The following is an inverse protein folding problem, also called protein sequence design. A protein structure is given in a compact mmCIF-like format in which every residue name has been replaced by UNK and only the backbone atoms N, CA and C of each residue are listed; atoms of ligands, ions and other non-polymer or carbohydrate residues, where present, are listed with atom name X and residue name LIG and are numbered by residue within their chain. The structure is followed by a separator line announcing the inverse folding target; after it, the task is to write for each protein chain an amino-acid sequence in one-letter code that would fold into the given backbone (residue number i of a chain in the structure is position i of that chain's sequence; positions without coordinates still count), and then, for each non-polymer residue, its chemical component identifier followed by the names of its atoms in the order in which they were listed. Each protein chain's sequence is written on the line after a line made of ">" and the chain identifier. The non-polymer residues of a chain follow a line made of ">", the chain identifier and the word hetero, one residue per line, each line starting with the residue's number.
data_IF_871228966561
#
_entry.id   IF_871228966561
#
_cell.length_a   1.000
_cell.length_b   1.000
_cell.length_c   1.000
_cell.angle_alpha   90.00
_cell.angle_beta   90.00
_cell.angle_gamma   90.00
#
_symmetry.space_group_name_H-M   'P 1'
#
loop_
_entity.id
_entity.type
_entity.pdbx_description
1 polymer ?
#
# COMPACT_ATOMS: atom_id res chain seq x y z
N UNK A 1 -18.87 -4.77 -22.21
CA UNK A 1 -19.67 -3.20 -22.51
C UNK A 1 -19.66 -1.82 -21.56
N UNK A 2 -18.29 -1.48 -21.28
CA UNK A 2 -18.44 -0.41 -20.35
C UNK A 2 -17.16 0.24 -19.63
N UNK A 3 -16.16 0.14 -20.49
CA UNK A 3 -15.01 0.95 -19.98
C UNK A 3 -14.30 2.11 -20.72
N UNK A 4 -15.27 2.44 -22.05
CA UNK A 4 -14.99 3.28 -22.50
C UNK A 4 -15.36 5.48 -22.52
N UNK A 5 -16.39 5.03 -21.57
CA UNK A 5 -17.16 6.27 -20.68
C UNK A 5 -16.20 6.95 -19.63
N UNK A 6 -14.89 6.22 -18.69
CA UNK A 6 -14.00 7.15 -17.39
C UNK A 6 -13.03 7.71 -18.46
N UNK A 7 -12.69 7.59 -19.48
CA UNK A 7 -11.31 8.51 -19.93
C UNK A 7 -11.89 9.75 -20.43
N UNK A 8 -12.83 10.29 -20.38
CA UNK A 8 -13.20 11.23 -21.37
C UNK A 8 -12.96 12.47 -20.87
N UNK A 9 -13.43 12.76 -19.03
CA UNK A 9 -13.55 14.02 -18.65
C UNK A 9 -12.37 15.07 -18.46
N UNK A 10 -11.24 14.62 -18.65
CA UNK A 10 -10.15 15.35 -18.14
C UNK A 10 -8.65 15.35 -18.84
N UNK A 11 -8.16 16.85 -19.10
CA UNK A 11 -6.71 16.71 -20.11
C UNK A 11 -5.87 16.22 -19.59
N UNK A 12 -5.61 15.86 -18.69
CA UNK A 12 -4.99 15.60 -17.61
C UNK A 12 -4.40 14.10 -17.45
N UNK A 13 -5.71 13.75 -17.64
CA UNK A 13 -5.94 12.46 -17.32
C UNK A 13 -6.06 11.24 -18.63
N UNK A 14 -6.91 11.79 -19.69
CA UNK A 14 -6.35 11.68 -21.15
C UNK A 14 -5.40 10.96 -21.35
N UNK A 15 -4.05 12.15 -20.92
CA UNK A 15 -2.89 11.29 -21.71
C UNK A 15 -2.29 9.99 -21.42
N UNK A 16 -2.03 9.30 -19.73
CA UNK A 16 -1.95 8.70 -18.95
C UNK A 16 -2.72 7.59 -19.39
N UNK A 17 -3.89 7.61 -19.74
CA UNK A 17 -5.20 6.35 -20.23
C UNK A 17 -4.67 5.89 -21.53
N UNK A 18 -4.68 6.83 -22.09
CA UNK A 18 -3.67 6.31 -23.86
C UNK A 18 -2.49 5.61 -23.99
N UNK A 19 -1.75 6.58 -22.71
CA UNK A 19 -0.14 5.82 -23.13
C UNK A 19 -0.55 4.45 -22.54
N UNK A 20 -1.13 3.80 -21.16
CA UNK A 20 -1.45 2.49 -20.45
C UNK A 20 -2.28 1.68 -21.57
N UNK A 21 -2.80 1.95 -22.47
CA UNK A 21 -4.01 1.14 -23.42
C UNK A 21 -2.69 0.90 -24.55
N UNK A 22 -2.07 2.18 -24.71
CA UNK A 22 -1.07 1.50 -26.33
C UNK A 22 -0.28 0.21 -25.40
N UNK A 23 0.02 -0.36 -24.08
CA UNK A 23 0.91 -0.99 -24.02
C UNK A 23 0.51 -2.55 -24.30
N UNK A 24 0.98 -3.33 -25.30
CA UNK A 24 0.48 -4.38 -25.61
C UNK A 24 0.53 -5.60 -24.69
N UNK A 25 0.46 -5.67 -23.47
CA UNK A 25 0.45 -6.49 -21.99
C UNK A 25 -0.93 -6.01 -21.33
N UNK A 26 -0.70 -4.86 -21.50
CA UNK A 26 -1.99 -4.54 -20.82
C UNK A 26 -3.62 -5.16 -21.60
N UNK A 27 -4.86 -6.08 -20.51
CA UNK A 27 -5.64 -6.38 -21.40
C UNK A 27 -6.57 -5.18 -20.73
N UNK A 28 -6.36 -4.48 -19.62
CA UNK A 28 -7.82 -3.60 -19.49
C UNK A 28 -7.25 -2.39 -18.08
N UNK A 29 -7.61 -1.46 -18.42
CA UNK A 29 -7.64 -0.19 -17.44
C UNK A 29 -8.62 0.29 -16.85
N UNK A 30 -8.85 0.61 -15.61
CA UNK A 30 -10.11 1.34 -14.94
C UNK A 30 -9.57 2.30 -14.18
N UNK A 31 -10.12 3.79 -14.52
CA UNK A 31 -9.84 4.58 -13.38
C UNK A 31 -10.86 5.18 -12.76
N UNK A 32 -9.90 5.26 -11.31
CA UNK A 32 -10.93 5.75 -10.30
C UNK A 32 -10.40 7.46 -9.62
N UNK A 33 -10.89 8.13 -10.35
CA UNK A 33 -11.02 9.78 -9.62
C UNK A 33 -11.09 10.01 -8.41
N UNK A 34 -10.59 11.11 -7.83
CA UNK A 34 -10.46 11.18 -6.18
C UNK A 34 -10.19 10.51 -4.95
N UNK A 35 -9.49 9.39 -5.88
CA UNK A 35 -9.10 8.60 -4.93
C UNK A 35 -7.57 8.01 -5.01
N UNK A 36 -6.75 7.84 -3.79
CA UNK A 36 -5.24 7.22 -4.20
C UNK A 36 -5.11 6.13 -2.95
N UNK A 37 -4.80 5.18 -3.61
CA UNK A 37 -4.17 4.06 -2.63
C UNK A 37 -3.57 3.80 -1.82
N UNK A 38 -2.55 5.37 -1.41
CA UNK A 38 -1.52 5.62 -0.90
C UNK A 38 -2.13 6.98 0.10
N UNK A 39 -2.77 7.84 -0.55
CA UNK A 39 -2.78 8.82 -0.03
C UNK A 39 -4.44 9.08 0.82
N UNK A 40 -5.48 7.91 -0.07
CA UNK A 40 -6.79 8.22 0.43
C UNK A 40 -7.18 8.82 -0.80
N UNK A 41 -8.42 9.83 0.06
CA UNK A 41 -9.42 10.72 -0.70
C UNK A 41 -8.61 12.01 -0.79
N UNK A 42 -8.60 12.70 -2.60
CA UNK A 42 -8.78 14.11 -2.53
C UNK A 42 -8.72 14.39 -4.12
N UNK A 43 -9.34 15.99 -4.39
CA UNK A 43 -9.67 16.37 -5.53
C UNK A 43 -8.60 16.28 -6.46
N UNK A 44 -7.35 15.92 -6.18
CA UNK A 44 -6.10 16.06 -7.04
C UNK A 44 -5.31 14.77 -7.32
N UNK A 45 -5.96 13.59 -6.53
CA UNK A 45 -5.97 12.27 -6.81
C UNK A 45 -6.24 11.60 -8.06
N UNK A 46 -6.09 10.34 -8.67
CA UNK A 46 -6.61 9.59 -9.26
C UNK A 46 -5.65 8.38 -9.65
N UNK A 47 -6.62 7.40 -9.51
CA UNK A 47 -5.67 5.69 -9.25
C UNK A 47 -6.05 5.20 -11.05
N UNK A 48 -5.22 4.62 -11.50
CA UNK A 48 -5.42 3.49 -13.08
C UNK A 48 -5.11 2.20 -11.92
N UNK A 49 -6.32 1.02 -12.04
CA UNK A 49 -6.03 -0.32 -12.17
C UNK A 49 -6.01 -0.68 -13.44
N UNK A 50 -4.36 -1.21 -13.79
CA UNK A 50 -4.50 -2.22 -14.54
C UNK A 50 -4.40 -3.63 -14.41
N UNK A 51 -5.08 -4.03 -15.51
CA UNK A 51 -5.31 -5.39 -15.70
C UNK A 51 -4.41 -5.76 -16.81
N UNK A 52 -3.33 -6.62 -16.41
CA UNK A 52 -2.18 -7.29 -17.66
C UNK A 52 -3.35 -8.52 -18.20
N UNK A 53 -2.53 -9.04 -19.38
CA UNK A 53 -3.49 -10.20 -19.83
C UNK A 53 -3.04 -11.45 -19.52
N UNK A 54 -3.52 -12.96 -19.91
CA UNK A 54 -3.19 -13.74 -19.27
C UNK A 54 -1.83 -14.12 -19.00
N UNK A 55 -1.21 -14.62 -18.67
CA UNK A 55 0.27 -15.56 -18.49
C UNK A 55 0.39 -16.08 -20.19
N UNK A 56 -0.36 -17.00 -20.15
CA UNK A 56 -0.39 -17.44 -21.79
C UNK A 56 -0.18 -16.72 -23.12
N UNK A 57 -0.83 -15.59 -22.86
CA UNK A 57 -0.80 -14.37 -24.06
C UNK A 57 0.63 -13.53 -23.64
N UNK A 58 0.87 -13.53 -22.98
CA UNK A 58 2.49 -12.71 -22.68
C UNK A 58 3.67 -12.96 -22.91
N UNK A 59 4.21 -12.74 -23.52
CA UNK A 59 6.15 -13.13 -23.55
C UNK A 59 6.62 -12.88 -22.17
N UNK A 60 7.00 -14.06 -21.24
CA UNK A 60 7.66 -14.07 -20.42
C UNK A 60 8.93 -13.42 -19.77
N UNK A 61 9.86 -13.01 -21.43
CA UNK A 61 10.61 -11.99 -20.62
C UNK A 61 10.84 -10.49 -20.44
N UNK A 62 9.98 -10.30 -21.78
CA UNK A 62 9.66 -8.70 -22.47
C UNK A 62 8.37 -8.22 -21.67
N UNK A 63 7.44 -8.82 -21.26
CA UNK A 63 6.48 -8.94 -20.79
C UNK A 63 5.58 -9.10 -19.32
N UNK A 64 6.65 -9.76 -18.57
CA UNK A 64 6.36 -10.16 -17.12
C UNK A 64 6.14 -8.37 -16.25
N UNK A 65 5.23 -8.41 -15.21
CA UNK A 65 5.52 -7.45 -14.41
C UNK A 65 6.35 -6.68 -13.94
N UNK A 66 7.25 -6.92 -13.96
CA UNK A 66 8.54 -5.83 -13.55
C UNK A 66 9.02 -4.90 -14.88
N UNK A 67 8.67 -5.69 -16.18
CA UNK A 67 9.07 -5.13 -17.31
C UNK A 67 8.25 -4.34 -18.00
N UNK A 68 6.34 -4.80 -17.77
CA UNK A 68 5.90 -4.25 -17.81
C UNK A 68 6.14 -2.59 -16.97
N UNK A 69 6.13 -2.94 -15.66
CA UNK A 69 6.37 -1.26 -14.23
C UNK A 69 7.42 -0.76 -14.99
N UNK A 70 8.90 -1.11 -15.79
CA UNK A 70 9.67 -0.37 -16.18
C UNK A 70 9.06 -0.11 -17.25
N UNK A 71 8.37 -0.28 -18.63
CA UNK A 71 7.96 0.57 -19.41
C UNK A 71 7.15 1.66 -19.46
N UNK A 72 6.03 1.40 -18.56
CA UNK A 72 5.16 2.17 -17.95
C UNK A 72 5.69 3.50 -17.51
N UNK A 73 6.79 3.41 -16.39
CA UNK A 73 7.38 4.38 -15.83
C UNK A 73 8.19 4.96 -16.95
N UNK A 74 8.78 4.53 -18.27
CA UNK A 74 9.26 5.03 -18.86
C UNK A 74 8.45 5.97 -20.28
N UNK A 75 7.28 5.61 -20.17
CA UNK A 75 6.27 5.95 -20.89
C UNK A 75 5.28 7.20 -20.54
N UNK A 76 5.46 7.02 -19.15
CA UNK A 76 4.82 8.03 -18.70
C UNK A 76 5.40 9.39 -18.15
N UNK A 77 7.37 9.05 -18.20
CA UNK A 77 7.83 9.95 -17.89
C UNK A 77 7.59 11.64 -18.50
N UNK A 78 7.01 11.31 -19.87
CA UNK A 78 6.70 12.45 -20.61
C UNK A 78 5.54 13.42 -19.39
N UNK A 79 4.85 12.72 -19.01
CA UNK A 79 3.26 13.34 -17.80
C UNK A 79 3.97 14.15 -16.62
N UNK A 80 4.44 15.81 -16.98
CA UNK A 80 4.85 16.43 -16.52
C UNK A 80 3.69 16.99 -14.80
N UNK A 81 2.74 17.22 -15.57
CA UNK A 81 1.27 17.71 -14.25
C UNK A 81 0.94 17.27 -13.52
N UNK A 82 1.63 15.92 -13.58
CA UNK A 82 1.63 15.38 -11.84
C UNK A 82 2.51 14.42 -11.54
N UNK A 83 2.96 13.54 -10.14
CA UNK A 83 3.88 12.31 -9.64
C UNK A 83 2.96 11.57 -9.58
N UNK A 84 3.66 10.84 -11.24
CA UNK A 84 2.83 9.03 -11.02
C UNK A 84 3.84 8.13 -10.50
N UNK A 85 3.08 7.60 -9.35
CA UNK A 85 3.48 6.34 -8.94
C UNK A 85 2.91 4.87 -9.61
N UNK A 86 3.35 4.09 -10.02
CA UNK A 86 3.61 2.59 -10.41
C UNK A 86 4.05 1.79 -9.71
N UNK A 87 3.08 0.65 -8.90
CA UNK A 87 3.51 -0.35 -8.18
C UNK A 87 2.71 -1.68 -8.52
N UNK A 88 3.91 -2.87 -8.13
CA UNK A 88 2.49 -4.10 -8.07
C UNK A 88 1.76 -4.28 -6.46
N UNK A 89 0.82 -4.79 -6.78
CA UNK A 89 -0.08 -4.81 -5.41
C UNK A 89 1.08 -6.15 -5.03
N UNK A 90 0.92 -6.01 -3.13
CA UNK A 90 1.01 -7.33 -2.31
C UNK A 90 1.04 -8.76 -2.58
N UNK A 91 1.95 -9.73 -2.83
CA UNK A 91 1.54 -10.89 -2.86
C UNK A 91 0.32 -11.61 -1.59
N UNK A 92 0.49 -10.84 -0.45
CA UNK A 92 -0.75 -11.08 0.81
C UNK A 92 -1.39 -9.37 0.71
N UNK A 93 -2.76 -10.00 0.72
CA UNK A 93 -3.49 -8.58 0.38
C UNK A 93 -3.77 -8.41 1.93
N UNK A 94 -4.16 -7.11 2.35
CA UNK A 94 -4.50 -6.65 3.83
C UNK A 94 -3.46 -5.97 4.27
N UNK A 95 -2.05 -6.71 4.38
CA UNK A 95 -0.97 -5.99 5.20
C UNK A 95 -0.17 -4.41 4.97
N UNK A 96 -0.25 -4.65 3.14
CA UNK A 96 0.31 -3.07 2.73
C UNK A 96 -0.35 -2.94 1.46
N UNK A 97 -0.29 -1.70 0.82
CA UNK A 97 -0.88 -1.21 -0.49
C UNK A 97 -0.06 -1.32 -1.12
N UNK A 98 1.35 -1.28 -1.55
CA UNK A 98 2.30 -1.75 -2.28
C UNK A 98 3.06 -2.90 -1.76
N UNK A 99 3.62 -3.97 -3.18
CA UNK A 99 4.94 -4.68 -2.69
C UNK A 99 6.68 -3.74 -1.99
N UNK A 100 6.86 -4.34 -1.35
CA UNK A 100 7.75 -3.73 -1.24
C UNK A 100 7.52 -3.09 0.37
N UNK A 101 9.19 -2.58 1.12
CA UNK A 101 8.67 -1.85 2.55
C UNK A 101 8.15 -0.44 2.31
N UNK A 102 7.65 -0.56 3.62
CA UNK A 102 7.01 0.51 4.43
C UNK A 102 7.62 1.03 5.57
N UNK A 103 7.95 2.49 6.25
CA UNK A 103 7.97 2.88 7.31
C UNK A 103 7.13 4.28 7.42
N UNK A 104 6.55 4.72 8.29
CA UNK A 104 6.28 5.64 9.14
C UNK A 104 7.26 6.19 10.13
N UNK A 105 7.61 7.55 9.39
CA UNK A 105 8.60 8.31 9.85
C UNK A 105 7.62 9.15 10.72
N UNK A 106 8.26 9.18 12.16
CA UNK A 106 7.37 10.20 13.26
C UNK A 106 8.05 11.25 13.50
N UNK A 107 7.70 12.08 13.35
CA UNK A 107 7.38 13.61 14.76
C UNK A 107 7.36 13.49 16.15
N UNK A 108 8.23 13.52 16.73
CA UNK A 108 8.22 12.86 18.38
C UNK A 108 8.37 14.37 19.10
N UNK A 109 8.68 15.68 18.72
CA UNK A 109 8.75 16.84 18.90
C UNK A 109 7.88 17.88 19.00
N UNK A 110 7.04 17.52 17.49
CA UNK A 110 5.31 18.64 17.54
C UNK A 110 5.55 19.59 17.34
N UNK A 111 7.06 19.37 16.55
CA UNK A 111 7.59 20.36 15.61
C UNK A 111 6.86 21.49 14.48
N UNK A 112 7.38 22.28 12.94
CA UNK A 112 6.34 22.43 12.19
C UNK A 112 6.76 21.37 11.13
N UNK A 113 5.72 20.97 9.92
CA UNK A 113 5.29 20.15 9.51
C UNK A 113 6.54 20.19 8.48
N UNK A 114 7.44 21.16 7.64
CA UNK A 114 7.90 21.66 6.83
C UNK A 114 9.62 21.41 7.53
N UNK A 115 9.72 21.32 8.39
CA UNK A 115 11.11 20.89 9.26
C UNK A 115 10.61 19.65 9.18
N UNK A 116 9.74 18.62 9.90
CA UNK A 116 9.50 17.19 9.77
C UNK A 116 10.15 16.79 8.30
N UNK A 117 9.07 17.31 7.06
CA UNK A 117 9.56 16.82 5.56
C UNK A 117 10.39 17.38 5.23
N UNK A 118 11.66 18.34 5.57
CA UNK A 118 13.12 18.48 5.84
C UNK A 118 14.10 17.61 6.07
N UNK A 119 13.53 16.60 7.58
CA UNK A 119 14.56 15.49 8.21
C UNK A 119 13.73 14.40 6.76
N UNK A 120 12.71 14.51 6.42
CA UNK A 120 12.28 12.90 5.69
C UNK A 120 13.16 12.71 4.72
N UNK A 121 12.83 13.80 3.28
CA UNK A 121 13.52 14.55 2.45
C UNK A 121 15.19 14.37 2.97
N UNK A 122 15.65 14.41 3.62
CA UNK A 122 17.27 13.82 3.76
C UNK A 122 17.60 12.74 3.88
N UNK A 123 16.76 11.77 4.81
CA UNK A 123 16.77 10.68 5.16
C UNK A 123 16.17 9.82 3.36
N UNK A 124 15.14 10.16 3.00
CA UNK A 124 15.25 9.47 1.32
C UNK A 124 16.35 10.13 0.99
N UNK A 125 16.75 10.61 0.34
CA UNK A 125 17.77 10.84 -0.68
C UNK A 125 18.90 10.02 0.22
N UNK A 126 19.60 9.47 1.47
CA UNK A 126 20.51 9.07 1.87
C UNK A 126 20.17 7.72 1.69
N UNK A 127 18.63 7.28 2.04
CA UNK A 127 18.23 5.95 1.50
C UNK A 127 18.28 5.26 0.38
N UNK A 128 18.34 6.30 -0.71
CA UNK A 128 17.78 6.07 -2.42
C UNK A 128 19.74 5.52 -2.98
N UNK A 129 20.56 5.85 -2.09
CA UNK A 129 22.39 6.44 -2.15
C UNK A 129 22.22 4.33 -2.20
N UNK A 130 21.57 3.84 -1.09
CA UNK A 130 22.16 2.70 -0.89
C UNK A 130 21.61 1.59 -1.95
N UNK A 131 22.77 0.62 -2.38
CA UNK A 131 22.74 -0.65 -2.86
C UNK A 131 21.03 -1.42 -3.07
N UNK A 132 20.97 -1.71 -1.40
CA UNK A 132 20.00 -2.23 -1.44
C UNK A 132 18.96 -1.90 -1.76
N UNK A 133 18.71 -0.60 -2.27
CA UNK A 133 17.28 0.35 -1.99
C UNK A 133 17.36 0.30 -3.84
N UNK A 134 16.03 -0.03 -4.39
CA UNK A 134 15.54 0.36 -6.06
C UNK A 134 15.52 2.00 -6.07
N UNK A 135 14.33 2.12 -4.95
CA UNK A 135 13.58 3.67 -5.06
C UNK A 135 13.09 3.45 -3.60
N UNK A 136 13.01 4.79 -2.88
CA UNK A 136 11.91 4.86 -1.65
C UNK A 136 11.57 6.38 -1.97
N UNK A 137 10.41 7.19 -1.53
CA UNK A 137 9.51 7.66 -2.01
C UNK A 137 8.29 7.80 -1.03
N UNK A 138 7.79 9.55 -0.73
CA UNK A 138 6.93 9.56 -0.01
C UNK A 138 5.57 10.28 -1.31
N UNK A 139 4.23 10.27 -0.93
CA UNK A 139 3.62 10.90 -1.50
C UNK A 139 2.55 12.26 -0.25
N UNK A 140 4.04 12.38 0.48
CA UNK A 140 3.24 13.86 1.27
C UNK A 140 3.73 14.67 0.47
N UNK A 141 2.98 15.88 0.57
CA UNK A 141 3.08 16.98 0.09
C UNK A 141 2.60 18.27 1.36
N UNK A 142 3.33 19.00 1.45
CA UNK A 142 3.43 19.67 2.18
C UNK A 142 2.91 21.52 1.98
N UNK A 143 3.37 21.45 0.39
CA UNK A 143 2.77 22.90 -0.44
C UNK A 143 1.67 22.25 -1.54
N UNK A 144 0.72 22.08 -0.99
CA UNK A 144 -0.24 22.39 -1.38
C UNK A 144 -1.40 23.25 -1.21
N UNK A 145 -1.33 24.01 -2.53
CA UNK A 145 -2.66 25.46 -2.89
C UNK A 145 -3.93 24.81 -2.47
N UNK A 146 -3.77 25.70 -1.36
CA UNK A 146 -5.47 26.38 -0.29
C UNK A 146 -5.90 27.42 -0.44
N UNK A 147 -7.31 27.92 -0.60
CA UNK A 147 -7.66 29.08 0.07
C UNK A 147 -7.97 29.09 1.27
N UNK A 148 -7.53 29.86 2.22
CA UNK A 148 -8.08 30.25 3.34
C UNK A 148 -9.20 31.09 3.31
N UNK A 149 -10.12 31.05 3.94
CA UNK A 149 -11.28 31.44 4.33
C UNK A 149 -11.31 32.52 5.81
N UNK A 150 -11.26 33.54 5.36
CA UNK A 150 -11.08 34.90 6.43
C UNK A 150 -12.83 35.18 6.56
N UNK A 151 -13.14 35.44 7.49
CA UNK A 151 -14.94 35.58 8.03
C UNK A 151 -14.39 37.21 8.98
N UNK A 152 -15.05 37.93 8.19
CA UNK A 152 -15.04 39.15 8.78
C UNK A 152 -16.41 38.96 10.20
N UNK A 153 -16.48 38.26 11.31
CA UNK A 153 -17.05 38.69 12.14
C UNK A 153 -18.21 39.28 12.68
N UNK A 154 -17.77 40.66 12.53
CA UNK A 154 -18.14 42.24 13.03
C UNK A 154 -18.72 42.34 11.84
N UNK A 155 -18.67 42.53 10.94
CA UNK A 155 -19.35 43.05 9.86
C UNK A 155 -20.71 41.70 9.73
N UNK A 156 -20.49 40.47 9.66
CA UNK A 156 -21.52 39.57 9.96
C UNK A 156 -22.39 39.34 10.67
N UNK A 157 -22.24 40.12 11.68
CA UNK A 157 -22.81 39.95 13.37
C UNK A 157 -23.81 41.24 12.66
N UNK A 158 -22.97 42.33 12.08
CA UNK A 158 -23.98 43.90 12.16
C UNK A 158 -25.40 43.76 11.23
N UNK A 159 -25.00 42.32 10.29
CA UNK A 159 -25.64 42.13 9.04
C UNK A 159 -26.74 40.71 9.85
N UNK A 160 -26.94 40.76 11.06
CA UNK A 160 -27.22 39.41 11.48
C UNK A 160 -27.35 37.94 10.92
N UNK A 161 -25.70 38.03 10.23
CA UNK A 161 -25.22 36.89 9.27
C UNK A 161 -24.64 36.33 10.65
N UNK A 162 -24.54 34.68 11.14
CA UNK A 162 -23.78 33.78 11.90
C UNK A 162 -22.57 33.70 10.67
N UNK A 163 -21.64 33.58 11.67
CA UNK A 163 -20.24 32.59 10.68
C UNK A 163 -20.64 31.14 9.88
N UNK A 164 -21.87 30.86 10.95
CA UNK A 164 -21.93 29.17 10.54
C UNK A 164 -23.08 29.03 9.62
N UNK A 165 -23.53 30.45 8.92
CA UNK A 165 -24.50 30.11 8.04
C UNK A 165 -23.58 30.68 6.60
N UNK A 166 -22.42 31.39 7.12
CA UNK A 166 -21.38 31.60 5.69
C UNK A 166 -20.87 30.41 5.62
N UNK A 167 -20.43 29.72 6.26
CA UNK A 167 -19.73 28.20 6.13
C UNK A 167 -20.43 27.06 5.43
N UNK A 168 -21.88 27.10 6.07
CA UNK A 168 -22.95 26.14 5.38
C UNK A 168 -23.09 26.77 4.22
N UNK A 169 -23.16 27.96 3.79
CA UNK A 169 -23.00 28.32 2.65
C UNK A 169 -22.36 27.82 1.79
N UNK A 170 -21.00 28.09 2.04
CA UNK A 170 -19.87 27.43 1.20
C UNK A 170 -19.51 25.89 1.43
N UNK A 171 -19.86 25.59 2.00
CA UNK A 171 -19.79 24.24 2.29
C UNK A 171 -20.85 23.72 1.12
N UNK A 172 -21.81 23.91 0.99
CA UNK A 172 -22.68 23.48 -0.57
C UNK A 172 -22.44 23.48 -1.44
N UNK A 173 -21.73 24.90 -1.81
CA UNK A 173 -21.44 25.57 -3.25
C UNK A 173 -19.66 24.54 -3.35
N UNK A 174 -18.97 24.76 -2.19
CA UNK A 174 -17.76 24.40 -2.38
C UNK A 174 -17.29 22.42 -2.39
N UNK A 175 -18.06 22.52 -0.89
CA UNK A 175 -17.54 21.20 -0.35
C UNK A 175 -18.62 19.60 -0.49
N UNK A 176 -19.62 20.06 -1.15
CA UNK A 176 -20.97 18.93 -1.51
C UNK A 176 -21.48 18.94 -0.21
N UNK A 177 -22.47 18.65 0.52
CA UNK A 177 -23.14 19.12 1.36
C UNK A 177 -24.38 17.86 0.74
N UNK A 178 -24.25 16.83 2.49
CA UNK A 178 -25.11 15.48 2.21
C UNK A 178 -26.45 15.88 2.73
N UNK A 179 -27.39 15.64 1.70
CA UNK A 179 -28.65 16.11 2.22
C UNK A 179 -29.48 14.76 2.31
N UNK A 180 -29.39 13.56 2.18
CA UNK A 180 -30.30 12.22 2.33
C UNK A 180 -29.98 11.08 1.59
N UNK A 181 -30.71 10.23 2.06
CA UNK A 181 -30.26 8.69 1.32
C UNK A 181 -31.65 7.89 0.62
N UNK A 182 -31.24 7.63 -0.59
CA UNK A 182 -32.45 7.33 -1.43
C UNK A 182 -31.97 5.38 -1.45
N UNK A 183 -33.04 4.69 -1.66
CA UNK A 183 -32.91 2.85 -1.58
C UNK A 183 -33.39 2.81 -3.17
N UNK A 184 -32.47 2.05 -4.11
CA UNK A 184 -32.79 1.80 -5.31
C UNK A 184 -31.87 0.35 -5.64
N UNK A 185 -32.58 -0.72 -5.92
CA UNK A 185 -31.84 -1.65 -6.65
C UNK A 185 -30.58 -2.53 -5.22
N UNK A 186 -31.89 -2.21 -3.99
CA UNK A 186 -30.98 -2.86 -2.94
C UNK A 186 -30.00 -2.51 -2.37
N UNK A 187 -29.81 -1.15 -2.74
CA UNK A 187 -28.83 0.06 -2.45
C UNK A 187 -28.54 0.90 -1.90
N UNK A 188 -27.99 1.44 -1.01
CA UNK A 188 -28.48 2.71 -0.55
C UNK A 188 -27.31 3.78 -1.45
N UNK A 189 -28.58 5.10 -1.98
CA UNK A 189 -27.41 5.51 -2.55
C UNK A 189 -27.50 7.26 -1.84
N UNK A 190 -26.40 7.78 -1.25
CA UNK A 190 -26.34 8.89 -0.91
C UNK A 190 -26.39 10.09 -1.44
N UNK A 191 -27.23 11.42 -1.28
CA UNK A 191 -27.80 12.54 -2.21
C UNK A 191 -26.93 13.66 -1.91
N UNK A 192 -26.04 14.50 -2.76
CA UNK A 192 -25.16 15.30 -2.34
C UNK A 192 -25.55 16.27 -3.44
N UNK A 193 -25.22 16.90 -2.39
CA UNK A 193 -25.59 18.95 -3.07
C UNK A 193 -24.14 19.53 -3.19
N UNK A 194 -24.15 20.32 -4.61
CA UNK A 194 -22.37 20.80 -4.81
C UNK A 194 -23.16 21.90 -6.02
N UNK A 195 -22.74 22.96 -6.14
CA UNK A 195 -22.97 23.54 -7.26
C UNK A 195 -21.95 23.23 -8.97
N UNK A 196 -22.74 23.40 -9.83
CA UNK A 196 -22.35 22.91 -10.88
C UNK A 196 -20.74 23.28 -11.15
N UNK A 197 -19.91 22.68 -12.05
CA UNK A 197 -18.61 22.70 -12.30
C UNK A 197 -18.17 24.69 -12.86
N UNK A 198 -18.91 25.06 -13.71
CA UNK A 198 -19.17 26.16 -13.85
C UNK A 198 -18.76 27.14 -13.18
N UNK A 199 -19.58 27.00 -12.06
CA UNK A 199 -19.93 28.05 -10.52
C UNK A 199 -19.08 27.96 -9.98
N UNK A 200 -17.95 27.09 -9.83
CA UNK A 200 -16.84 26.54 -8.56
C UNK A 200 -15.21 26.68 -9.15
N UNK A 201 -15.34 27.26 -10.32
CA UNK A 201 -13.56 26.62 -11.30
C UNK A 201 -12.96 28.26 -10.77
N UNK A 202 -13.25 29.24 -10.54
CA UNK A 202 -12.76 30.82 -9.90
C UNK A 202 -13.22 30.70 -8.52
N UNK A 203 -12.37 31.75 -7.96
CA UNK A 203 -12.52 32.84 -7.31
C UNK A 203 -13.47 33.76 -7.49
N UNK A 204 -13.72 34.22 -8.51
CA UNK A 204 -14.26 34.98 -8.70
C UNK A 204 -15.97 34.52 -8.62
N UNK A 205 -15.81 33.32 -9.13
CA UNK A 205 -17.55 33.43 -8.86
C UNK A 205 -18.13 33.30 -7.48
N UNK A 206 -17.34 33.03 -6.37
CA UNK A 206 -17.38 33.59 -5.20
C UNK A 206 -18.62 34.74 -5.15
N UNK A 207 -18.36 35.77 -6.12
CA UNK A 207 -19.06 37.14 -6.17
C UNK A 207 -20.89 36.75 -6.37
N UNK A 208 -21.02 35.79 -6.82
CA UNK A 208 -22.53 35.10 -7.23
C UNK A 208 -23.24 35.11 -6.10
N UNK A 209 -22.11 34.27 -4.63
CA UNK A 209 -22.92 33.48 -3.99
C UNK A 209 -23.70 34.86 -2.84
N UNK A 210 -24.87 34.04 -2.63
CA UNK A 210 -25.44 34.96 -1.79
C UNK A 210 -25.55 34.65 -0.31
N UNK A 211 -25.42 35.41 0.69
CA UNK A 211 -26.05 35.21 1.94
C UNK A 211 -27.34 35.67 2.39
N UNK A 212 -28.54 35.14 3.12
CA UNK A 212 -29.01 35.95 3.95
C UNK A 212 -29.02 36.64 5.42
N UNK A 213 -29.06 37.52 4.88
CA UNK A 213 -29.11 38.82 6.34
C UNK A 213 -30.38 38.61 7.79
N UNK A 214 -30.27 38.75 8.53
CA UNK A 214 -31.41 38.68 9.69
C UNK A 214 -32.64 39.18 9.25
N UNK A 215 -32.51 40.40 8.22
CA UNK A 215 -33.67 41.33 7.95
C UNK A 215 -34.41 40.68 6.86
N UNK A 216 -34.01 39.60 6.41
CA UNK A 216 -34.23 38.40 5.06
C UNK A 216 -33.67 38.96 4.06
N UNK A 217 -32.67 40.39 3.99
CA UNK A 217 -32.16 40.59 2.46
C UNK A 217 -30.74 39.80 2.13
N UNK A 218 -30.76 39.77 1.04
CA UNK A 218 -29.62 38.68 0.08
C UNK A 218 -28.04 39.71 0.00
N UNK A 219 -27.68 39.27 0.66
CA UNK A 219 -26.20 39.71 0.53
C UNK A 219 -24.86 39.01 -0.12
N UNK A 220 -24.38 39.41 -1.16
CA UNK A 220 -23.02 38.91 -1.56
C UNK A 220 -22.07 38.09 -0.82
N UNK A 221 -22.15 37.36 -0.35
CA UNK A 221 -20.91 36.39 0.60
C UNK A 221 -19.04 37.07 0.69
N UNK A 222 -19.07 37.69 -0.23
CA UNK A 222 -17.82 38.49 -0.54
C UNK A 222 -17.79 39.54 0.18
N UNK A 223 -18.92 40.43 1.08
CA UNK A 223 -18.46 41.38 1.72
C UNK A 223 -18.27 41.14 3.15
N UNK A 224 -18.28 39.21 3.54
CA UNK A 224 -18.45 39.04 4.98
C UNK A 224 -17.11 37.93 4.72
N UNK A 225 -16.31 37.42 3.52
CA UNK A 225 -15.24 36.90 3.88
C UNK A 225 -14.38 37.42 2.61
N UNK A 226 -12.80 37.30 2.92
CA UNK A 226 -11.66 37.27 2.11
C UNK A 226 -11.05 35.86 1.91
N UNK A 227 -10.45 35.24 0.82
CA UNK A 227 -9.99 34.34 0.44
C UNK A 227 -8.28 34.63 0.36
N UNK A 228 -7.53 33.91 1.04
CA UNK A 228 -6.03 34.10 1.23
C UNK A 228 -5.79 32.68 0.31
N UNK A 229 -4.95 32.59 -0.39
CA UNK A 229 -3.97 31.55 -1.04
C UNK A 229 -2.65 31.67 0.20
N UNK A 230 -3.17 30.06 0.61
CA UNK A 230 -1.65 29.17 1.26
C UNK A 230 -1.53 28.26 0.58
N UNK A 231 -0.34 27.68 1.34
CA UNK A 231 0.17 26.38 0.94
C UNK A 231 0.15 25.65 1.90
N UNK A 232 -0.22 24.11 2.39
CA UNK A 232 -0.75 23.72 3.27
C UNK A 232 -0.48 22.19 3.57
N UNK A 233 -0.17 21.40 4.13
CA UNK A 233 -0.55 20.03 3.88
C UNK A 233 -1.69 19.68 3.50
N UNK A 234 -2.50 18.97 2.46
CA UNK A 234 -3.79 18.00 2.17
C UNK A 234 -4.17 17.42 3.15
N UNK A 235 -3.49 16.97 3.43
CA UNK A 235 -3.64 15.54 4.79
C UNK A 235 -2.40 15.79 6.14
N UNK A 236 -2.49 15.41 7.13
CA UNK A 236 -1.54 15.32 8.13
C UNK A 236 -2.16 13.96 8.87
N UNK A 237 -1.06 12.94 8.33
CA UNK A 237 -1.35 11.71 9.10
C UNK A 237 -0.86 11.54 10.57
N UNK A 238 -1.26 10.51 11.14
CA UNK A 238 -0.71 10.77 12.81
C UNK A 238 -0.57 9.07 12.91
N UNK A 239 0.85 8.25 13.14
CA UNK A 239 0.96 7.22 13.61
C UNK A 239 1.54 6.90 15.20
N UNK A 240 1.01 5.95 15.78
CA UNK A 240 1.17 5.84 17.51
C UNK A 240 1.14 7.31 17.93
N UNK A 241 0.14 8.59 18.03
CA UNK A 241 -0.29 9.55 18.13
C UNK A 241 0.70 10.69 17.72
N UNK A 242 1.79 10.69 17.15
CA UNK A 242 3.18 11.17 16.87
C UNK A 242 2.57 11.46 15.22
N UNK A 243 3.11 12.59 14.60
CA UNK A 243 2.44 12.75 12.92
C UNK A 243 3.62 12.22 12.58
N UNK A 244 2.99 11.47 11.48
CA UNK A 244 3.68 10.98 10.92
C UNK A 244 3.49 10.91 9.65
N UNK A 245 5.03 10.97 8.41
CA UNK A 245 5.09 11.10 6.66
C UNK A 245 5.04 9.58 6.58
N UNK A 246 4.20 9.13 5.51
CA UNK A 246 4.13 7.54 4.98
C UNK A 246 5.99 7.77 4.09
N UNK A 247 6.67 6.51 4.37
CA UNK A 247 7.92 6.50 3.27
C UNK A 247 7.43 5.08 2.52
N UNK A 248 7.60 4.36 1.38
CA UNK A 248 7.01 3.45 0.79
C UNK A 248 8.66 3.04 0.25
N UNK A 249 9.10 2.54 -0.53
CA UNK A 249 10.05 1.83 -1.14
C UNK A 249 10.34 0.13 -1.57
N UNK A 250 11.33 0.13 -2.54
CA UNK A 250 10.86 -1.24 -3.00
C UNK A 250 12.87 -1.88 -3.25
N UNK A 251 13.24 -3.19 -2.36
CA UNK A 251 14.60 -3.45 -2.77
C UNK A 251 15.05 -3.32 -3.99
N UNK A 252 16.48 -3.23 -4.20
CA UNK A 252 16.87 -3.44 -5.54
C UNK A 252 17.14 -4.70 -6.02
N UNK A 253 17.04 -5.00 -7.36
CA UNK A 253 17.02 -6.53 -7.65
C UNK A 253 18.39 -7.24 -7.24
N UNK A 254 18.30 -8.39 -6.44
CA UNK A 254 19.25 -9.31 -6.09
C UNK A 254 19.43 -8.76 -4.75
N UNK A 255 18.89 -8.25 -4.33
CA UNK A 255 18.57 -7.72 -2.13
C UNK A 255 16.99 -8.22 -1.86
N UNK A 256 17.09 -8.61 -0.62
CA UNK A 256 15.70 -9.13 0.14
C UNK A 256 15.49 -8.42 0.77
N UNK A 257 13.75 -8.42 1.09
CA UNK A 257 13.52 -7.12 1.94
C UNK A 257 14.40 -7.08 3.00
N UNK A 258 15.22 -8.28 3.80
CA UNK A 258 15.72 -8.30 4.82
C UNK A 258 17.29 -7.09 4.79
N UNK A 259 17.85 -7.26 3.51
CA UNK A 259 18.80 -6.04 3.16
C UNK A 259 18.03 -4.94 2.95
N UNK A 260 16.97 -4.51 2.86
CA UNK A 260 16.04 -3.04 2.57
C UNK A 260 16.28 -2.54 4.40
N UNK A 261 15.98 -3.67 5.33
CA UNK A 261 15.57 -3.30 6.40
C UNK A 261 16.78 -3.06 7.30
N UNK A 262 17.87 -3.64 7.10
CA UNK A 262 18.87 -3.31 7.67
C UNK A 262 19.49 -2.06 7.05
N UNK A 263 19.14 -1.75 5.52
CA UNK A 263 20.02 -0.47 4.81
C UNK A 263 19.02 0.73 6.02
N UNK A 264 17.60 0.49 5.56
CA UNK A 264 16.92 1.35 6.60
C UNK A 264 17.46 1.84 8.08
N UNK A 265 17.64 0.38 8.89
CA UNK A 265 18.07 0.52 10.47
C UNK A 265 19.89 1.53 10.12
N UNK A 266 20.59 1.27 9.50
CA UNK A 266 21.59 1.72 8.92
C UNK A 266 21.62 3.74 8.97
N UNK A 267 20.84 3.99 7.68
CA UNK A 267 20.41 5.28 7.46
C UNK A 267 20.01 5.65 8.23
N UNK A 268 18.85 5.76 9.11
CA UNK A 268 18.03 5.87 10.15
C UNK A 268 19.21 6.86 11.52
N UNK A 269 20.00 5.53 11.80
CA UNK A 269 20.93 5.60 12.97
C UNK A 269 22.35 6.91 12.55
N UNK A 270 22.36 7.14 11.13
CA UNK A 270 23.28 8.34 10.94
C UNK A 270 22.65 9.29 10.84
N UNK A 271 21.47 9.47 10.29
CA UNK A 271 20.72 10.95 9.71
C UNK A 271 19.01 11.58 10.50
N UNK A 272 19.11 10.35 11.52
CA UNK A 272 17.65 11.12 12.06
C UNK A 272 18.05 11.76 13.47
N UNK A 273 17.93 12.92 13.44
CA UNK A 273 18.32 13.90 14.60
C UNK A 273 17.35 13.15 15.83
N UNK A 274 17.73 13.75 16.82
CA UNK A 274 16.83 13.93 18.59
C UNK A 274 15.40 14.34 17.64
N UNK A 275 14.36 13.98 18.26
CA UNK A 275 12.80 13.50 18.33
C UNK A 275 12.76 12.89 17.33
N UNK A 276 13.03 12.80 15.80
CA UNK A 276 12.59 11.86 15.36
C UNK A 276 12.53 10.33 15.15
N UNK A 277 11.83 9.82 14.77
CA UNK A 277 11.91 8.08 14.68
C UNK A 277 11.21 7.66 13.37
N UNK A 278 10.96 6.41 13.47
CA UNK A 278 10.48 5.50 12.33
C UNK A 278 9.63 4.20 13.11
N UNK A 279 8.35 3.84 13.00
CA UNK A 279 8.01 2.35 12.62
C UNK A 279 7.89 1.86 11.53
N UNK A 280 8.12 0.86 11.66
CA UNK A 280 8.23 -0.24 9.90
C UNK A 280 6.16 -0.80 10.17
N UNK A 281 5.62 -0.85 8.85
CA UNK A 281 4.23 -0.63 8.67
C UNK A 281 3.95 -1.60 7.74
N UNK A 282 2.62 -2.21 7.72
CA UNK A 282 2.43 -3.35 6.90
C UNK A 282 3.15 -4.52 7.05
N UNK A 283 3.51 -5.33 5.77
CA UNK A 283 4.18 -6.23 5.61
C UNK A 283 5.93 -6.44 6.29
N UNK A 284 6.47 -4.86 6.12
CA UNK A 284 7.72 -5.18 7.01
C UNK A 284 7.99 -5.46 8.13
N UNK A 285 6.94 -4.39 8.83
CA UNK A 285 6.62 -4.98 10.55
C UNK A 285 6.40 -6.09 11.08
N UNK A 286 6.09 -7.01 9.79
CA UNK A 286 5.75 -8.66 9.92
C UNK A 286 7.23 -9.02 10.22
N UNK A 287 7.56 -8.74 9.00
CA UNK A 287 9.30 -9.29 8.73
C UNK A 287 10.32 -8.58 9.79
N UNK A 288 9.84 -7.48 10.19
CA UNK A 288 11.59 -6.78 10.94
C UNK A 288 10.94 -7.64 12.98
N UNK A 289 9.70 -8.05 12.97
CA UNK A 289 9.25 -8.43 14.38
C UNK A 289 9.79 -10.67 13.92
N UNK A 290 9.88 -10.73 12.67
CA UNK A 290 9.77 -12.01 12.50
C UNK A 290 11.82 -12.13 12.20
N UNK A 291 12.18 -11.54 12.54
CA UNK A 291 13.71 -11.23 12.23
C UNK A 291 14.49 -11.94 13.27
N UNK A 292 13.74 -12.50 14.10
CA UNK A 292 14.32 -12.81 15.35
C UNK A 292 14.33 -14.51 16.13
N UNK A 293 14.20 -15.09 16.92
CA UNK A 293 14.16 -16.15 17.25
C UNK A 293 12.83 -17.28 16.98
N UNK A 294 12.08 -16.49 16.70
CA UNK A 294 10.13 -16.58 16.25
C UNK A 294 10.45 -17.64 15.36
N UNK A 295 11.08 -18.00 14.28
CA UNK A 295 10.84 -19.18 13.10
C UNK A 295 11.33 -20.23 13.67
N UNK A 296 12.63 -19.84 14.40
CA UNK A 296 13.35 -21.20 14.64
C UNK A 296 12.17 -21.85 15.67
N UNK A 297 11.60 -21.07 16.66
CA UNK A 297 10.76 -21.58 17.52
C UNK A 297 9.67 -22.19 17.22
N UNK A 298 9.21 -21.99 15.54
CA UNK A 298 8.03 -22.29 15.26
C UNK A 298 8.18 -23.77 14.34
N UNK A 299 9.26 -23.18 13.99
CA UNK A 299 10.34 -24.82 13.02
C UNK A 299 10.37 -25.43 14.16
N UNK A 300 10.88 -25.77 15.21
CA UNK A 300 10.84 -26.83 16.47
C UNK A 300 9.50 -27.37 17.15
N UNK A 301 8.61 -26.25 17.30
CA UNK A 301 7.33 -26.73 17.68
C UNK A 301 6.73 -27.88 16.60
N UNK A 302 6.50 -27.01 15.57
CA UNK A 302 5.68 -27.77 14.16
C UNK A 302 6.53 -29.17 13.88
N UNK A 303 8.01 -29.23 14.19
CA UNK A 303 8.66 -30.49 14.46
C UNK A 303 8.14 -31.96 15.42
N UNK A 304 8.31 -31.43 16.62
CA UNK A 304 7.59 -31.56 17.95
C UNK A 304 6.27 -32.12 17.48
N UNK A 305 5.37 -30.85 17.14
CA UNK A 305 4.08 -31.87 16.82
C UNK A 305 3.85 -33.19 15.55
N UNK A 306 4.35 -32.65 14.80
CA UNK A 306 4.35 -34.14 13.86
C UNK A 306 4.69 -34.91 14.45
N UNK A 307 5.93 -35.25 15.26
CA UNK A 307 7.02 -36.15 15.68
C UNK A 307 5.35 -36.61 16.66
N UNK A 308 4.55 -36.33 17.65
CA UNK A 308 3.47 -36.51 18.59
C UNK A 308 2.59 -37.14 18.00
N UNK A 309 2.08 -36.42 17.04
CA UNK A 309 1.16 -36.88 15.86
C UNK A 309 1.32 -38.27 15.37
N UNK A 310 2.77 -38.73 14.60
CA UNK A 310 2.85 -40.01 13.88
C UNK A 310 3.08 -40.85 15.16
N UNK A 311 3.69 -40.53 16.44
CA UNK A 311 3.78 -41.46 17.88
C UNK A 311 2.55 -41.76 17.78
N UNK A 312 1.28 -41.01 18.03
CA UNK A 312 0.06 -41.46 18.05
C UNK A 312 -0.09 -42.41 17.38
N UNK A 313 -0.56 -41.97 15.85
CA UNK A 313 -0.81 -43.07 14.79
C UNK A 313 0.01 -44.12 14.44
N UNK A 314 1.22 -44.50 14.84
CA UNK A 314 2.18 -45.61 14.92
C UNK A 314 2.10 -46.71 16.03
N UNK A 315 1.46 -46.03 16.96
CA UNK A 315 1.81 -46.60 18.47
C UNK A 315 2.86 -47.00 19.21
N UNK A 316 4.02 -45.72 18.26
CA UNK A 316 5.43 -46.37 18.30
C UNK A 316 6.64 -45.18 18.92
N UNK A 317 7.21 -44.55 19.67
CA UNK A 317 7.97 -43.65 19.61
C UNK A 317 9.36 -43.78 18.79
N UNK A 318 9.30 -44.59 18.49
CA UNK A 318 10.97 -45.40 17.12
C UNK A 318 10.80 -44.68 15.48
N UNK A 319 9.34 -45.30 15.35
CA UNK A 319 9.12 -45.51 13.72
C UNK A 319 8.96 -44.01 13.28
N UNK A 320 8.41 -42.92 14.22
CA UNK A 320 8.33 -41.35 13.34
C UNK A 320 9.70 -40.79 13.50
N UNK A 321 10.55 -41.03 13.83
CA UNK A 321 11.99 -40.93 13.83
C UNK A 321 12.41 -41.09 11.87
N UNK A 322 12.22 -42.17 11.41
CA UNK A 322 12.46 -42.43 9.81
C UNK A 322 11.55 -41.68 9.44
N UNK A 323 10.13 -41.20 9.56
CA UNK A 323 9.93 -39.99 8.56
C UNK A 323 10.66 -38.43 8.71
N UNK A 324 10.61 -38.36 10.36
CA UNK A 324 11.07 -36.87 10.53
C UNK A 324 12.86 -37.07 9.69
N UNK A 325 13.77 -38.12 9.65
CA UNK A 325 14.86 -37.15 8.94
C UNK A 325 14.66 -37.57 7.42
N UNK A 326 13.85 -37.87 6.71
CA UNK A 326 13.31 -37.02 4.98
C UNK A 326 13.29 -35.71 5.27
N UNK A 327 13.09 -34.93 6.38
CA UNK A 327 12.57 -33.71 6.16
C UNK A 327 13.78 -32.70 5.72
N UNK A 328 15.03 -32.96 6.51
CA UNK A 328 16.56 -32.14 6.49
C UNK A 328 16.36 -32.22 5.02
N UNK A 329 16.51 -33.51 4.23
CA UNK A 329 16.85 -33.33 2.48
C UNK A 329 16.02 -33.16 1.97
N UNK A 330 14.53 -32.38 2.44
CA UNK A 330 13.59 -31.87 1.82
C UNK A 330 13.91 -30.14 1.75
N UNK A 331 14.34 -29.72 3.19
CA UNK A 331 14.75 -28.34 3.29
C UNK A 331 16.19 -28.51 3.02
N UNK A 332 16.90 -28.97 2.98
CA UNK A 332 18.28 -28.73 2.05
C UNK A 332 17.61 -28.38 0.73
N UNK A 333 17.28 -29.76 -0.18
CA UNK A 333 16.90 -29.28 -1.45
C UNK A 333 16.35 -27.73 -1.44
N UNK A 334 15.80 -27.23 -0.96
CA UNK A 334 14.74 -26.46 -1.18
C UNK A 334 15.50 -25.20 -0.81
N UNK A 335 16.54 -24.93 -0.04
CA UNK A 335 17.71 -24.01 -0.10
C UNK A 335 18.56 -24.34 -1.30
N UNK A 336 18.84 -24.95 -1.59
CA UNK A 336 19.74 -25.35 -2.39
C UNK A 336 19.25 -24.82 -3.95
N UNK A 337 18.16 -25.28 -4.45
CA UNK A 337 17.32 -24.60 -5.62
C UNK A 337 17.03 -23.33 -5.02
N UNK A 338 16.96 -22.65 -4.04
CA UNK A 338 16.82 -20.75 -3.73
C UNK A 338 18.19 -20.60 -4.18
N UNK A 339 19.21 -21.21 -3.82
CA UNK A 339 20.58 -20.31 -4.28
C UNK A 339 20.55 -20.49 -5.19
N UNK A 340 20.82 -21.41 -6.09
CA UNK A 340 21.06 -21.38 -7.77
C UNK A 340 19.66 -20.67 -8.72
N UNK A 341 18.53 -20.10 -8.33
CA UNK A 341 17.55 -19.61 -8.52
C UNK A 341 17.68 -18.05 -8.16
N UNK A 342 18.76 -17.51 -7.24
CA UNK A 342 18.22 -16.53 -6.88
C UNK A 342 17.06 -15.88 -5.60
N UNK A 343 16.78 -16.85 -5.16
CA UNK A 343 15.23 -16.36 -4.30
C UNK A 343 16.02 -16.26 -3.05
N UNK A 344 15.78 -14.90 -2.39
CA UNK A 344 16.38 -14.72 -0.98
C UNK A 344 15.32 -15.28 -0.07
N UNK A 345 15.57 -15.59 1.12
CA UNK A 345 14.94 -15.97 2.45
C UNK A 345 14.39 -14.68 2.84
N UNK A 346 13.10 -14.61 2.12
CA UNK A 346 11.93 -13.91 2.86
C UNK A 346 10.95 -14.96 3.51
N UNK A 347 9.73 -14.11 4.38
CA UNK A 347 8.64 -14.52 4.78
C UNK A 347 7.43 -15.47 3.63
N UNK A 348 7.78 -15.28 2.58
CA UNK A 348 7.35 -16.40 1.84
C UNK A 348 7.64 -17.60 1.88
N UNK A 349 8.96 -17.60 1.81
CA UNK A 349 10.15 -18.78 1.25
C UNK A 349 10.09 -19.61 3.10
N UNK A 350 9.63 -19.32 3.86
CA UNK A 350 10.04 -19.40 5.67
C UNK A 350 8.42 -20.00 5.56
N UNK A 351 7.03 -19.46 4.76
CA UNK A 351 5.74 -20.30 4.74
C UNK A 351 6.10 -21.54 3.81
N UNK A 352 6.29 -21.42 3.00
CA UNK A 352 6.51 -22.89 1.79
C UNK A 352 7.71 -23.70 2.58
N UNK A 353 8.37 -23.10 3.21
CA UNK A 353 9.31 -24.14 4.18
C UNK A 353 8.47 -25.32 5.22
N UNK A 354 7.29 -24.43 5.93
CA UNK A 354 6.16 -25.12 6.53
C UNK A 354 5.51 -25.80 5.88
N UNK A 355 5.31 -25.48 5.06
CA UNK A 355 3.92 -26.52 3.99
C UNK A 355 4.75 -27.57 3.18
N UNK A 356 5.73 -27.11 3.09
CA UNK A 356 6.91 -28.40 1.97
C UNK A 356 7.06 -29.79 3.71
N UNK A 357 7.41 -29.61 4.68
CA UNK A 357 7.37 -30.08 5.84
C UNK A 357 6.59 -31.62 5.67
N UNK A 358 5.22 -30.57 5.57
CA UNK A 358 3.42 -31.44 5.50
C UNK A 358 3.92 -32.18 4.78
N UNK A 359 4.07 -32.34 3.44
CA UNK A 359 4.09 -32.54 2.28
C UNK A 359 5.46 -33.84 2.07
N UNK A 360 6.42 -33.80 2.81
CA UNK A 360 7.10 -34.51 2.92
C UNK A 360 6.85 -35.62 3.90
N UNK A 361 6.47 -35.32 4.90
CA UNK A 361 5.95 -35.88 6.00
C UNK A 361 4.55 -37.34 5.20
N UNK A 362 3.84 -36.58 4.34
CA UNK A 362 2.85 -37.26 3.65
C UNK A 362 3.48 -38.82 2.95
N UNK A 363 5.04 -38.18 2.20
CA UNK A 363 5.11 -39.14 1.15
C UNK A 363 6.08 -40.01 2.08
N UNK A 364 6.72 -39.86 2.99
CA UNK A 364 7.56 -40.51 3.98
C UNK A 364 6.45 -41.42 4.67
N UNK A 365 5.67 -40.88 4.95
CA UNK A 365 4.47 -42.03 5.96
C UNK A 365 4.03 -43.22 4.96
N UNK A 366 3.64 -42.44 3.58
CA UNK A 366 3.29 -44.05 2.79
C UNK A 366 4.53 -45.13 2.63
N UNK A 367 6.20 -44.71 2.49
CA UNK A 367 6.49 -45.47 2.46
C UNK A 367 6.99 -46.20 3.45
N UNK A 368 7.01 -45.46 4.66
CA UNK A 368 7.13 -46.14 5.76
C UNK A 368 6.13 -47.33 5.89
N UNK A 369 4.52 -46.83 6.02
CA UNK A 369 3.49 -48.19 6.13
C UNK A 369 3.59 -49.17 5.17
N UNK A 370 4.26 -48.65 3.64
CA UNK A 370 4.58 -50.03 2.66
C UNK A 370 5.42 -50.52 3.24
N UNK A 371 6.57 -50.41 3.86
CA UNK A 371 7.52 -51.22 4.05
C UNK A 371 7.00 -51.91 5.43
N UNK A 372 6.27 -51.38 6.32
CA UNK A 372 5.91 -51.76 7.91
C UNK A 372 5.23 -53.60 7.10
N UNK A 373 4.24 -52.82 6.29
CA UNK A 373 3.32 -54.25 5.58
C UNK A 373 4.02 -55.32 5.12
N UNK A 374 4.99 -54.84 4.15
CA UNK A 374 5.65 -56.22 3.96
C UNK A 374 6.61 -56.45 4.89
N UNK A 375 7.04 -55.93 5.83
CA UNK A 375 8.04 -56.70 6.91
C UNK A 375 7.17 -57.87 7.59
N UNK A 376 5.54 -56.99 8.01
CA UNK A 376 4.60 -57.78 8.52
C UNK A 376 4.31 -59.02 7.50
N UNK A 377 4.46 -58.95 6.54
CA UNK A 377 4.29 -60.00 5.72
C UNK A 377 5.33 -61.29 5.41
N UNK A 378 6.31 -61.30 6.62
CA UNK A 378 7.42 -62.28 6.53
C UNK A 378 8.82 -61.61 5.55
N UNK A 379 9.05 -60.43 5.16
CA UNK A 379 10.10 -60.05 3.66
C UNK A 379 11.52 -59.42 5.08
N UNK A 380 12.51 -59.73 4.69
CA UNK A 380 13.35 -59.34 5.23
C UNK A 380 13.39 -57.52 5.06
N UNK A 381 14.22 -56.84 6.29
CA UNK A 381 14.38 -55.60 6.38
C UNK A 381 14.69 -55.00 4.84
N UNK A 382 16.38 -55.41 4.45
CA UNK A 382 16.69 -54.86 3.09
C UNK A 382 15.86 -55.17 1.83
N UNK A 383 14.74 -56.49 2.03
CA UNK A 383 13.83 -56.62 1.15
C UNK A 383 12.53 -55.59 0.96
N UNK A 384 12.28 -55.00 2.09
CA UNK A 384 11.29 -54.13 2.80
C UNK A 384 11.30 -52.91 2.20
N UNK A 385 12.22 -52.35 2.48
CA UNK A 385 12.50 -51.22 2.21
C UNK A 385 12.89 -51.06 0.74
#
# INVERSE_FOLDING_TARGET
>A
NTPAFLCQQDFTQKMPCKIIRQNPAVAESQMIDGYSFLAGQGATYGTFIIKLKNWAERDSKTQNSEAVLKQLYGALSVVKDGNIVIFAPPMITGYSATNGFEIKMQDRTGGDINTFFAVVQNFLAQLNRQPEIQMAYTTFNPTFPQYQVDIDVAKAKQAGISPKTILSTLQGYYGSMYISNFNSFGKIYRVMMQAEPSARVSTETLNAIKVRGGTGEMAPITNFVSLKRVYAPDLLNRFNMFNSISVTGQPNTGYSSGDAIAAIQRVAAQVLPQGYGYEYAGMTREEAQSSGSAPAIIFALCLLFVYLLLSAQYESYILPWAVILSIPFGLMGSFVFALIFGISNNIYLQIALIMLIGLLAKNAILIVQFALARRESGMSIASAA
#
